data_IF_092637052047
#
_entry.id   IF_092637052047
#
_cell.length_a   1.000
_cell.length_b   1.000
_cell.length_c   1.000
_cell.angle_alpha   90.00
_cell.angle_beta   90.00
_cell.angle_gamma   90.00
#
_symmetry.space_group_name_H-M   'P 1'
#
loop_
_entity.id
_entity.type
_entity.pdbx_description
1 polymer ?
#
# COMPACT_ATOMS: atom_id res chain seq x y z
N UNK A 1 13.06 5.45 2.30
CA UNK A 1 12.11 6.39 1.37
C UNK A 1 10.90 5.96 1.23
N UNK A 2 9.94 7.20 0.28
CA UNK A 2 8.68 7.01 0.58
C UNK A 2 8.26 7.45 -1.15
N UNK A 3 7.20 6.12 -1.45
CA UNK A 3 6.57 6.84 -3.19
C UNK A 3 4.93 6.27 -2.28
N UNK A 4 3.94 7.06 -2.60
CA UNK A 4 2.80 7.19 -2.64
C UNK A 4 1.49 6.59 -3.37
N UNK A 5 0.40 6.24 -3.77
CA UNK A 5 0.13 6.25 -4.53
C UNK A 5 -1.71 5.93 -3.92
N UNK A 6 -2.59 5.87 -4.09
CA UNK A 6 -4.48 6.32 -3.83
C UNK A 6 -5.11 5.38 -4.34
N UNK A 7 -6.37 4.42 -4.05
CA UNK A 7 -6.63 3.17 -4.40
C UNK A 7 -8.30 4.11 -4.27
N UNK A 8 -9.53 3.86 -5.08
CA UNK A 8 -10.49 4.34 -5.56
C UNK A 8 -11.86 3.34 -4.47
N UNK A 9 -10.94 2.65 -3.80
CA UNK A 9 -11.60 1.66 -2.77
C UNK A 9 -12.37 2.08 -0.96
N UNK A 10 -13.44 1.75 -1.12
CA UNK A 10 -14.24 2.27 0.49
C UNK A 10 -14.20 1.22 0.90
N UNK A 11 -13.07 0.59 2.19
CA UNK A 11 -12.74 -0.02 2.93
C UNK A 11 -11.98 0.47 4.12
N UNK A 12 -12.34 -0.38 5.42
CA UNK A 12 -11.66 0.39 6.51
C UNK A 12 -10.32 -0.30 6.14
N UNK A 13 -9.10 0.82 6.70
CA UNK A 13 -7.35 0.31 6.92
C UNK A 13 -7.20 -1.10 7.49
N UNK A 14 -7.98 -1.41 8.25
CA UNK A 14 -7.40 -3.06 8.36
C UNK A 14 -8.20 -4.03 7.37
N UNK A 15 -9.51 -3.76 6.67
CA UNK A 15 -9.64 -4.93 6.02
C UNK A 15 -8.74 -4.50 4.50
N UNK A 16 -8.55 -3.75 4.60
CA UNK A 16 -7.34 -3.15 3.15
C UNK A 16 -5.90 -4.01 3.40
N UNK A 17 -5.74 -4.31 4.79
CA UNK A 17 -4.29 -4.63 5.13
C UNK A 17 -4.40 -6.51 4.93
N UNK A 18 -5.52 -6.78 5.76
CA UNK A 18 -6.28 -8.22 5.96
C UNK A 18 -6.83 -8.27 3.93
N UNK A 19 -6.98 -7.67 3.63
CA UNK A 19 -7.64 -8.52 2.18
C UNK A 19 -5.96 -8.13 1.02
N UNK A 20 -5.12 -7.35 1.23
CA UNK A 20 -3.83 -7.48 0.64
C UNK A 20 -2.77 -8.44 1.03
N UNK A 21 -2.95 -8.74 2.53
CA UNK A 21 -1.98 -9.35 3.14
C UNK A 21 -2.69 -10.58 2.40
N UNK A 22 -3.96 -10.83 2.45
CA UNK A 22 -4.23 -12.15 2.47
C UNK A 22 -4.39 -12.73 0.75
N UNK A 23 -4.36 -11.90 -0.08
CA UNK A 23 -4.28 -11.90 -1.89
C UNK A 23 -2.77 -12.36 -2.67
N UNK A 24 -2.14 -11.42 -1.38
CA UNK A 24 -0.25 -11.17 -2.31
C UNK A 24 0.38 -12.42 -1.45
N UNK A 25 -0.04 -12.62 -0.29
CA UNK A 25 0.58 -13.46 0.92
C UNK A 25 1.54 -12.86 1.40
N UNK A 26 1.49 -11.24 1.57
CA UNK A 26 2.50 -10.32 2.22
C UNK A 26 2.19 -10.64 3.84
N UNK A 27 3.18 -10.44 4.64
CA UNK A 27 3.04 -10.98 5.91
C UNK A 27 2.65 -9.37 6.46
N UNK A 28 1.88 -9.40 7.48
CA UNK A 28 1.25 -8.46 7.99
C UNK A 28 2.08 -8.30 9.75
N UNK A 29 2.44 -7.16 9.51
CA UNK A 29 3.51 -6.97 10.56
C UNK A 29 2.64 -5.68 11.40
N UNK A 30 2.83 -5.97 12.95
CA UNK A 30 2.68 -4.76 13.45
C UNK A 30 3.38 -4.33 14.43
N UNK A 31 3.60 -3.04 14.60
CA UNK A 31 4.93 -2.38 15.24
C UNK A 31 4.46 -2.23 16.82
N UNK A 32 5.19 -1.95 17.69
CA UNK A 32 4.57 -1.94 19.23
C UNK A 32 4.28 -0.70 19.57
N UNK A 33 3.94 0.31 18.66
CA UNK A 33 3.04 1.46 18.98
C UNK A 33 1.64 1.25 18.10
N UNK A 34 1.38 0.03 17.53
CA UNK A 34 0.04 -0.14 16.60
C UNK A 34 -0.03 -0.33 15.57
N UNK A 35 1.21 0.36 14.54
CA UNK A 35 0.80 0.55 13.32
C UNK A 35 1.73 -0.48 12.47
N UNK A 36 0.23 -1.06 11.68
CA UNK A 36 0.41 -2.25 10.95
C UNK A 36 0.39 -2.03 9.22
N UNK A 37 1.19 -2.58 8.62
CA UNK A 37 1.89 -2.53 7.60
C UNK A 37 1.68 -4.07 6.64
N UNK A 38 1.60 -4.49 5.49
CA UNK A 38 2.52 -5.47 4.95
C UNK A 38 3.81 -5.27 4.56
N UNK A 39 4.52 -6.43 4.48
CA UNK A 39 6.07 -6.49 3.97
C UNK A 39 6.12 -7.45 2.53
N UNK A 40 5.98 -6.97 1.43
CA UNK A 40 6.15 -7.18 0.15
C UNK A 40 7.30 -8.15 0.14
N UNK A 41 8.44 -7.11 0.74
CA UNK A 41 9.70 -8.07 0.41
C UNK A 41 10.47 -7.99 1.60
N UNK A 42 11.59 -8.29 2.31
CA UNK A 42 12.82 -7.78 3.00
C UNK A 42 12.60 -6.36 2.84
N UNK A 43 12.92 -5.78 1.88
CA UNK A 43 13.28 -4.50 1.42
C UNK A 43 12.37 -3.57 1.04
N UNK A 44 10.92 -4.12 1.37
CA UNK A 44 10.02 -3.20 1.22
C UNK A 44 8.40 -3.46 1.99
N UNK A 45 7.63 -2.16 2.44
CA UNK A 45 7.24 -2.02 3.23
C UNK A 45 5.95 -1.31 2.87
N UNK A 46 4.92 -1.75 2.78
CA UNK A 46 3.35 -1.12 1.94
C UNK A 46 2.36 -0.97 3.21
N UNK A 47 2.13 0.18 3.32
CA UNK A 47 1.17 0.83 4.37
C UNK A 47 -0.05 0.93 3.93
N UNK A 48 -0.78 1.28 4.50
CA UNK A 48 -2.33 1.19 4.48
C UNK A 48 -2.86 2.70 5.26
N UNK A 49 -3.39 3.53 4.40
CA UNK A 49 -4.35 5.37 5.62
C UNK A 49 -5.39 4.89 4.51
N UNK A 50 -6.23 5.63 5.71
CA UNK A 50 -7.60 5.82 4.99
C UNK A 50 -7.51 7.51 5.15
N UNK A 51 -7.66 7.86 3.50
CA UNK A 51 -7.59 9.47 3.44
C UNK A 51 -9.23 9.95 3.12
N UNK A 52 -9.61 10.39 4.80
CA UNK A 52 -11.22 11.25 4.55
C UNK A 52 -11.30 12.31 4.42
N UNK A 53 -10.13 13.05 3.42
CA UNK A 53 -10.38 14.25 2.84
C UNK A 53 -10.58 14.15 1.22
N UNK A 54 -10.14 13.02 0.69
CA UNK A 54 -9.81 12.82 -1.00
C UNK A 54 -11.51 11.80 -0.87
N UNK A 55 -12.89 11.80 -1.44
CA UNK A 55 -13.60 11.17 -0.98
C UNK A 55 -13.50 10.29 -2.86
N UNK A 56 -13.51 10.40 -3.73
CA UNK A 56 -12.30 9.89 -4.65
C UNK A 56 -11.88 8.55 -4.31
N UNK A 57 -10.65 9.01 -4.25
CA UNK A 57 -9.65 8.16 -3.18
C UNK A 57 -9.32 7.71 -2.15
N UNK A 58 -10.54 7.03 -0.87
CA UNK A 58 -10.21 6.81 0.44
C UNK A 58 -8.85 6.33 0.78
N UNK A 59 -8.54 5.37 0.07
CA UNK A 59 -7.28 5.07 0.38
C UNK A 59 -5.69 5.45 -0.31
N UNK A 60 -4.69 5.53 1.00
CA UNK A 60 -3.53 5.96 0.75
C UNK A 60 -2.98 5.30 1.33
N UNK A 61 -1.84 4.46 0.04
CA UNK A 61 -1.04 3.40 -0.12
C UNK A 61 0.68 3.88 -0.01
N UNK A 62 0.89 3.79 0.99
CA UNK A 62 2.46 4.50 1.29
C UNK A 62 3.46 3.42 0.73
N UNK A 63 4.30 3.34 0.35
CA UNK A 63 5.45 1.87 -0.34
C UNK A 63 6.61 2.93 -0.15
N UNK A 64 7.28 2.03 1.31
CA UNK A 64 8.24 2.20 2.12
C UNK A 64 9.71 1.26 1.53
N UNK A 65 10.70 2.02 1.29
CA UNK A 65 11.81 0.81 0.71
C UNK A 65 13.06 1.46 1.47
N UNK A 66 13.90 0.50 1.87
CA UNK A 66 15.56 1.36 2.36
C UNK A 66 16.45 1.67 1.78
N UNK A 67 16.51 1.21 0.03
CA UNK A 67 17.72 1.07 -0.43
C UNK A 67 17.90 3.22 -1.04
N UNK A 68 17.23 3.74 -1.77
CA UNK A 68 17.03 4.67 -2.69
C UNK A 68 16.02 5.63 -2.79
N UNK A 69 15.66 6.50 -3.51
CA UNK A 69 14.32 6.95 -3.54
C UNK A 69 13.41 6.03 -4.75
N UNK A 70 14.57 5.87 -6.03
CA UNK A 70 14.29 5.24 -6.89
C UNK A 70 13.67 3.78 -6.99
N UNK A 71 13.93 3.09 -6.19
CA UNK A 71 13.59 1.53 -5.86
C UNK A 71 12.45 1.90 -4.76
N UNK A 72 12.07 3.05 -4.19
CA UNK A 72 10.25 3.18 -3.80
C UNK A 72 9.33 3.51 -5.40
N UNK A 73 9.93 4.14 -6.04
CA UNK A 73 9.29 4.28 -7.17
C UNK A 73 8.75 2.69 -8.04
N UNK A 74 9.97 1.96 -8.44
CA UNK A 74 10.02 0.80 -9.18
C UNK A 74 9.05 0.22 -8.30
N UNK A 75 9.12 0.14 -6.48
CA UNK A 75 8.52 -0.78 -5.86
C UNK A 75 6.77 -0.56 -5.82
N UNK A 76 6.89 0.56 -5.92
CA UNK A 76 5.39 1.31 -5.90
C UNK A 76 4.91 1.18 -7.32
N UNK A 77 5.23 1.03 -8.42
CA UNK A 77 4.64 0.52 -9.45
C UNK A 77 4.38 -0.57 -10.24
N UNK A 78 5.28 -1.54 -9.41
CA UNK A 78 5.14 -3.11 -9.90
C UNK A 78 3.81 -3.15 -8.68
N UNK A 79 3.40 -3.06 -7.60
CA UNK A 79 2.69 -3.19 -6.47
C UNK A 79 1.43 -2.39 -6.95
N UNK A 80 1.58 -1.26 -7.93
CA UNK A 80 0.35 -0.72 -8.05
C UNK A 80 -0.33 -1.62 -8.97
N UNK A 81 0.61 -2.59 -10.12
CA UNK A 81 -0.18 -2.99 -11.31
C UNK A 81 -0.67 -4.21 -10.84
N UNK A 82 0.30 -4.61 -9.86
CA UNK A 82 0.03 -6.40 -9.32
C UNK A 82 -1.21 -5.84 -8.36
N UNK A 83 -1.87 -5.06 -7.47
CA UNK A 83 -3.02 -4.47 -6.53
C UNK A 83 -3.79 -4.64 -7.61
N UNK A 84 -4.13 -3.41 -9.01
CA UNK A 84 -5.14 -2.97 -9.95
C UNK A 84 -5.48 -4.28 -10.12
N UNK A 85 -4.76 -5.46 -10.50
CA UNK A 85 -5.40 -6.29 -11.49
C UNK A 85 -5.84 -7.57 -10.70
N UNK A 86 -5.34 -7.60 -9.42
CA UNK A 86 -6.08 -9.01 -8.73
C UNK A 86 -7.04 -8.04 -7.88
N UNK A 87 -7.19 -6.85 -7.31
CA UNK A 87 -7.90 -6.37 -6.62
C UNK A 87 -9.14 -5.72 -6.94
N UNK A 88 -9.24 -5.41 -8.42
CA UNK A 88 -9.76 -4.21 -9.81
C UNK A 88 -9.72 -3.14 -9.30
N UNK A 89 -8.98 -2.69 -8.04
CA UNK A 89 -9.38 -1.01 -7.68
C UNK A 89 -8.37 -0.68 -8.79
N UNK A 90 -8.87 0.92 -8.72
CA UNK A 90 -8.58 1.75 -9.53
C UNK A 90 -6.98 2.45 -8.65
N UNK A 91 -5.81 2.34 -9.09
CA UNK A 91 -5.31 3.02 -8.26
C UNK A 91 -4.54 3.79 -9.08
N UNK A 92 -4.27 5.32 -8.64
CA UNK A 92 -3.66 6.37 -9.00
C UNK A 92 -2.19 6.45 -8.82
N UNK A 93 -0.97 6.83 -9.20
CA UNK A 93 0.00 7.50 -8.65
C UNK A 93 -0.21 8.92 -8.06
N UNK A 94 0.49 9.44 -7.12
CA UNK A 94 0.68 10.43 -6.53
C UNK A 94 2.47 11.05 -6.68
N UNK A 95 2.81 12.18 -6.79
CA UNK A 95 3.75 12.32 -7.13
C UNK A 95 4.46 12.87 -5.37
#
# INVERSE_FOLDING_TARGET
MIARMRADTRITQRDALVMLGSTFRFPLEIDDDGSAYLRPTSDTTLEVHVDEEDPLHPLVLTVWHWKGPKEALLARDQLRTLISHKTGWKIIVTE
#
